data_IF_202448447514
#
_entry.id   IF_202448447514
#
_cell.length_a   1.000
_cell.length_b   1.000
_cell.length_c   1.000
_cell.angle_alpha   90.00
_cell.angle_beta   90.00
_cell.angle_gamma   90.00
#
_symmetry.space_group_name_H-M   'P 1'
#
loop_
_entity.id
_entity.type
_entity.pdbx_description
1 polymer ?
#
# COMPACT_ATOMS: atom_id res chain seq x y z
N UNK A 1 -0.90 5.95 12.01
CA UNK A 1 -0.88 7.66 11.66
C UNK A 1 -1.38 7.99 10.91
N UNK A 2 -2.40 9.37 10.95
CA UNK A 2 -3.14 9.55 9.91
C UNK A 2 -2.38 10.64 8.51
N UNK A 3 -2.85 9.77 7.76
CA UNK A 3 -2.39 10.70 5.94
C UNK A 3 -3.05 12.34 6.15
N UNK A 4 -2.07 13.37 5.59
CA UNK A 4 -3.14 14.07 5.25
C UNK A 4 -4.60 14.00 4.54
N UNK A 5 -5.39 15.11 4.71
CA UNK A 5 -6.73 14.84 4.27
C UNK A 5 -7.11 15.03 2.81
N UNK A 6 -6.47 15.44 2.51
CA UNK A 6 -6.25 16.54 1.10
C UNK A 6 -5.63 14.71 0.10
N UNK A 7 -4.43 14.18 0.58
CA UNK A 7 -3.63 13.66 0.17
C UNK A 7 -4.31 12.19 0.24
N UNK A 8 -4.98 11.49 1.49
CA UNK A 8 -5.76 10.57 1.02
C UNK A 8 -7.23 10.51 0.30
N UNK A 9 -8.09 11.98 0.46
CA UNK A 9 -9.24 12.07 -0.35
C UNK A 9 -9.11 11.63 -2.24
N UNK A 10 -7.37 12.33 -2.16
CA UNK A 10 -6.78 12.35 -4.11
C UNK A 10 -6.80 10.57 -3.70
N UNK A 11 -6.13 9.79 -3.16
CA UNK A 11 -5.66 8.21 -3.96
C UNK A 11 -6.82 8.09 -3.78
N UNK A 12 -8.03 7.85 -2.82
CA UNK A 12 -9.71 7.43 -2.79
C UNK A 12 -10.15 7.42 -4.19
N UNK A 13 -10.19 8.91 -4.42
CA UNK A 13 -11.06 9.52 -5.43
C UNK A 13 -10.37 8.60 -7.39
N UNK A 14 -9.08 8.68 -6.76
CA UNK A 14 -8.08 8.25 -8.17
C UNK A 14 -8.33 6.97 -8.88
N UNK A 15 -9.34 6.21 -7.82
CA UNK A 15 -9.40 4.04 -7.61
C UNK A 15 -8.17 3.52 -8.35
N UNK A 16 -6.61 4.34 -8.34
CA UNK A 16 -5.70 3.83 -9.09
C UNK A 16 -4.50 2.97 -8.54
N UNK A 17 -4.93 2.45 -7.24
CA UNK A 17 -3.61 2.71 -6.51
C UNK A 17 -3.09 1.26 -6.56
N UNK A 18 -1.47 1.51 -6.46
CA UNK A 18 -0.54 0.19 -6.82
C UNK A 18 0.35 0.08 -5.65
N UNK A 19 0.76 -1.39 -5.63
CA UNK A 19 1.75 -1.32 -3.97
C UNK A 19 2.76 -2.25 -5.18
N UNK A 20 3.95 -1.17 -4.56
CA UNK A 20 5.55 -2.03 -4.74
C UNK A 20 6.23 -2.00 -3.47
N UNK A 21 5.78 -3.27 -2.55
CA UNK A 21 6.72 -3.65 -1.52
C UNK A 21 8.32 -4.12 -1.67
N UNK A 22 8.92 -3.59 -1.06
CA UNK A 22 10.65 -3.58 -0.94
C UNK A 22 10.97 -5.10 -1.13
N UNK A 23 11.97 -5.39 -2.10
CA UNK A 23 12.28 -6.91 -2.07
C UNK A 23 13.39 -7.16 -0.96
N UNK A 24 14.13 -8.25 -0.82
CA UNK A 24 14.66 -9.00 0.07
C UNK A 24 15.79 -8.05 -0.17
N UNK A 25 16.24 -7.52 -1.39
CA UNK A 25 17.89 -6.57 -0.87
C UNK A 25 17.68 -5.46 -0.61
N UNK A 26 16.61 -5.12 0.01
CA UNK A 26 16.36 -3.83 0.81
C UNK A 26 16.71 -2.55 -0.33
N UNK A 27 17.18 -2.63 -1.71
CA UNK A 27 17.11 -1.73 -1.76
C UNK A 27 16.37 -1.43 -3.97
N UNK A 28 15.68 -2.75 -4.28
CA UNK A 28 14.49 -2.78 -5.38
C UNK A 28 13.49 -2.88 -4.57
N UNK A 29 12.27 -2.37 -5.44
CA UNK A 29 10.97 -2.35 -5.56
C UNK A 29 10.37 -3.26 -6.69
N UNK A 30 9.05 -4.03 -5.77
CA UNK A 30 8.27 -5.06 -6.25
C UNK A 30 7.84 -4.59 -7.46
N UNK A 31 7.06 -5.46 -8.76
CA UNK A 31 6.42 -4.74 -9.78
C UNK A 31 5.08 -3.97 -9.60
N UNK A 32 4.46 -2.65 -9.44
CA UNK A 32 3.55 -2.24 -8.98
C UNK A 32 2.34 -3.26 -9.32
N UNK A 33 1.53 -3.85 -8.00
CA UNK A 33 0.70 -4.52 -8.32
C UNK A 33 -0.69 -3.60 -7.92
N UNK A 34 -1.45 -3.72 -8.53
CA UNK A 34 -3.27 -3.30 -8.42
C UNK A 34 -3.61 -3.83 -7.27
N UNK A 35 -4.50 -3.14 -6.24
CA UNK A 35 -5.03 -3.37 -5.32
C UNK A 35 -6.06 -2.16 -4.90
N UNK A 36 -7.21 -2.98 -4.10
CA UNK A 36 -8.57 -2.37 -3.65
C UNK A 36 -7.95 -1.76 -2.40
N UNK A 37 -8.09 -0.25 -1.99
CA UNK A 37 -8.12 0.03 -0.57
C UNK A 37 -9.41 1.04 -0.19
N UNK A 38 -9.26 1.51 1.21
CA UNK A 38 -10.44 2.13 1.73
C UNK A 38 -9.71 3.23 2.70
N UNK A 39 -10.12 4.59 3.23
CA UNK A 39 -9.91 5.23 4.11
C UNK A 39 -11.23 4.98 5.09
N UNK A 40 -10.41 4.63 6.13
CA UNK A 40 -10.99 4.74 7.73
C UNK A 40 -9.73 5.53 8.77
N UNK A 41 -11.07 6.15 9.47
CA UNK A 41 -10.53 7.07 10.22
C UNK A 41 -8.73 8.16 10.50
N UNK A 42 -8.85 8.53 9.03
CA UNK A 42 -7.73 9.35 8.41
C UNK A 42 -6.27 8.41 7.78
N UNK A 43 -6.63 6.91 7.72
CA UNK A 43 -5.74 6.04 7.19
C UNK A 43 -6.15 5.15 6.02
N UNK A 44 -5.41 4.95 5.79
CA UNK A 44 -5.25 4.11 4.30
C UNK A 44 -5.13 2.58 4.59
N UNK A 45 -6.40 1.77 4.24
CA UNK A 45 -6.33 0.34 3.90
C UNK A 45 -6.21 -0.67 3.12
N UNK A 46 -5.56 -1.63 2.39
CA UNK A 46 -5.25 -2.01 1.57
C UNK A 46 -6.27 -3.51 1.88
N UNK A 47 -6.77 -4.23 0.62
CA UNK A 47 -7.08 -5.40 0.87
C UNK A 47 -6.76 -6.28 -0.95
N UNK A 48 -5.95 -7.30 -0.97
CA UNK A 48 -5.69 -7.99 -1.73
C UNK A 48 -6.74 -8.96 -1.99
N UNK A 49 -7.35 -9.54 -3.21
CA UNK A 49 -8.27 -10.39 -3.43
C UNK A 49 -7.83 -11.55 -2.93
N UNK A 50 -6.53 -12.17 -3.04
CA UNK A 50 -5.85 -13.76 -2.29
C UNK A 50 -5.82 -13.31 -0.93
N UNK A 51 -6.20 -12.35 -0.44
CA UNK A 51 -6.20 -12.10 1.10
C UNK A 51 -4.73 -12.10 1.41
N UNK A 52 -4.30 -13.12 2.28
CA UNK A 52 -2.83 -12.70 3.09
C UNK A 52 -1.73 -13.93 2.07
N UNK A 53 -2.71 -15.27 1.79
CA UNK A 53 -1.97 -15.77 0.86
C UNK A 53 -1.13 -15.52 -0.33
N UNK A 54 -1.37 -14.24 -0.73
CA UNK A 54 -0.64 -13.05 -1.98
C UNK A 54 0.86 -12.85 -1.40
N UNK A 55 1.81 -13.23 -2.88
CA UNK A 55 3.10 -13.06 -2.73
C UNK A 55 3.15 -11.57 -1.99
N UNK A 56 2.74 -10.69 -2.62
CA UNK A 56 2.73 -8.80 -2.11
C UNK A 56 2.44 -8.84 -0.85
N UNK A 57 1.76 -9.44 -0.07
CA UNK A 57 0.83 -9.70 1.51
C UNK A 57 2.14 -10.17 2.04
N UNK A 58 2.82 -11.37 1.63
CA UNK A 58 3.97 -12.18 2.19
C UNK A 58 5.29 -11.08 2.50
N UNK A 59 5.58 -10.18 1.35
CA UNK A 59 6.87 -9.60 1.33
C UNK A 59 6.37 -8.53 2.26
N UNK A 60 5.49 -7.68 1.82
CA UNK A 60 4.95 -6.30 3.02
C UNK A 60 5.35 -6.85 4.47
N UNK A 61 5.14 -8.29 4.75
CA UNK A 61 5.27 -8.73 6.22
C UNK A 61 6.66 -8.72 6.04
N UNK A 62 7.49 -9.07 5.31
CA UNK A 62 8.92 -9.46 5.66
C UNK A 62 9.97 -8.28 5.26
N UNK A 63 9.27 -7.45 4.82
CA UNK A 63 9.78 -6.27 4.21
C UNK A 63 9.13 -4.90 4.38
N UNK A 64 8.69 -4.46 5.82
CA UNK A 64 7.11 -3.26 5.43
C UNK A 64 7.92 -2.48 4.86
N UNK A 65 9.01 -1.60 4.58
CA UNK A 65 9.32 -0.11 3.69
C UNK A 65 8.51 -0.95 2.28
N UNK A 66 8.07 0.09 1.55
CA UNK A 66 7.53 0.15 0.01
C UNK A 66 6.98 1.46 -0.16
N UNK A 67 6.32 1.09 -1.56
CA UNK A 67 5.95 2.11 -2.35
C UNK A 67 4.67 2.03 -2.35
N UNK A 68 3.61 3.03 -2.35
CA UNK A 68 1.97 3.09 -3.17
C UNK A 68 2.43 4.41 -4.48
N UNK A 69 1.77 3.58 -5.23
CA UNK A 69 1.73 4.90 -6.54
C UNK A 69 0.07 4.87 -6.58
N UNK A 70 -0.17 5.89 -6.55
CA UNK A 70 -1.81 6.56 -6.75
C UNK A 70 -2.06 8.19 -6.87
N UNK A 71 -3.04 8.52 -7.44
CA UNK A 71 -2.92 9.86 -8.04
C UNK A 71 -2.02 10.33 -8.80
N UNK A 72 -1.38 9.75 -9.42
CA UNK A 72 -0.33 10.00 -10.28
C UNK A 72 0.83 10.43 -9.18
N UNK A 73 0.76 10.27 -8.16
CA UNK A 73 2.03 9.98 -7.14
C UNK A 73 2.43 9.36 -6.76
N UNK A 74 3.73 9.05 -6.14
CA UNK A 74 4.51 7.90 -5.54
C UNK A 74 4.68 8.28 -4.00
N UNK A 75 4.14 7.08 -3.08
CA UNK A 75 4.84 8.06 -1.24
C UNK A 75 5.27 6.95 -0.80
N UNK A 76 6.83 6.88 -0.69
CA UNK A 76 7.44 5.76 0.50
C UNK A 76 6.14 5.76 1.70
N UNK A 77 6.28 4.13 1.73
CA UNK A 77 4.89 3.83 3.32
C UNK A 77 5.79 3.04 3.89
N UNK A 78 5.20 2.20 4.88
CA UNK A 78 5.36 1.43 5.96
C UNK A 78 3.83 0.52 6.12
N UNK A 79 4.04 -0.79 5.47
CA UNK A 79 3.23 -1.88 5.76
C UNK A 79 3.24 -2.23 6.91
N UNK A 80 1.85 -2.22 7.71
CA UNK A 80 1.46 -3.34 9.19
C UNK A 80 0.38 -4.03 8.90
N UNK A 81 0.27 -5.25 9.50
CA UNK A 81 -1.20 -6.07 9.24
C UNK A 81 -2.23 -4.53 9.76
N UNK A 82 -3.22 -4.92 9.56
CA UNK A 82 -4.88 -4.26 10.26
C UNK A 82 -4.97 -4.68 11.51
N UNK A 83 -4.99 -4.16 12.46
CA UNK A 83 -6.03 -5.00 13.58
C UNK A 83 -6.93 -5.90 13.03
N UNK A 84 -6.75 -6.83 14.20
CA UNK A 84 -8.45 -7.91 14.15
C UNK A 84 -9.29 -7.73 14.92
#
# INVERSE_FOLDING_TARGET
>A
MSWPAETLAAIIDADDLKISPMRADGVTYGTPTWIWCVAVDGELYVRGYNGTRSRWYAAALAHPDGRIHAAGQVFDVTFAPADA
#
